data_IF_105304597582
#
_entry.id   IF_105304597582
#
_cell.length_a   1.000
_cell.length_b   1.000
_cell.length_c   1.000
_cell.angle_alpha   90.00
_cell.angle_beta   90.00
_cell.angle_gamma   90.00
#
_symmetry.space_group_name_H-M   'P 1'
#
loop_
_entity.id
_entity.type
_entity.pdbx_description
1 polymer ?
#
# COMPACT_ATOMS: atom_id res chain seq x y z
N UNK A 1 14.20 -26.72 18.97
CA UNK A 1 12.64 -27.83 17.98
C UNK A 1 12.11 -26.70 17.32
N UNK A 2 11.79 -26.70 16.30
CA UNK A 2 11.35 -25.89 14.78
C UNK A 2 9.95 -26.04 15.26
N UNK A 3 9.37 -25.21 14.89
CA UNK A 3 7.43 -24.94 14.85
C UNK A 3 6.67 -25.80 13.44
N UNK A 4 6.37 -26.30 13.24
CA UNK A 4 5.95 -27.53 12.23
C UNK A 4 5.34 -27.06 10.87
N UNK A 5 5.18 -25.23 11.20
CA UNK A 5 4.35 -24.14 10.10
C UNK A 5 5.15 -24.21 8.86
N UNK A 6 6.68 -23.93 8.72
CA UNK A 6 7.38 -23.82 7.59
C UNK A 6 7.67 -25.29 6.53
N UNK A 7 6.68 -25.55 5.90
CA UNK A 7 6.37 -26.19 5.01
C UNK A 7 6.34 -24.80 3.70
N UNK A 8 6.90 -24.71 2.68
CA UNK A 8 6.82 -24.26 1.45
C UNK A 8 5.64 -24.46 0.91
N UNK A 9 4.91 -23.41 1.01
CA UNK A 9 3.48 -22.73 -0.14
C UNK A 9 3.78 -23.30 -1.66
N UNK A 10 4.00 -24.77 -1.35
CA UNK A 10 3.77 -25.34 -3.38
C UNK A 10 2.39 -25.72 -2.94
N UNK A 11 1.94 -25.89 -4.05
CA UNK A 11 0.26 -25.97 -4.78
C UNK A 11 0.22 -27.44 -3.65
N UNK A 12 -1.44 -27.34 -3.42
CA UNK A 12 -2.52 -28.84 -2.53
C UNK A 12 -2.18 -28.89 -1.31
N UNK A 13 -1.61 -28.07 -0.30
CA UNK A 13 -2.25 -28.19 1.01
C UNK A 13 -3.33 -27.49 1.32
N UNK A 14 -4.08 -28.26 1.65
CA UNK A 14 -5.81 -27.85 2.37
C UNK A 14 -5.27 -26.84 3.44
N UNK A 15 -5.47 -26.08 3.98
CA UNK A 15 -5.50 -25.25 5.08
C UNK A 15 -6.82 -25.96 6.07
N UNK A 16 -6.36 -26.53 7.16
CA UNK A 16 -7.21 -27.30 8.04
C UNK A 16 -7.91 -26.47 8.37
N UNK A 17 -7.44 -25.31 8.71
CA UNK A 17 -8.12 -23.86 10.31
C UNK A 17 -8.95 -22.78 8.95
N UNK A 18 -10.24 -22.09 9.66
CA UNK A 18 -10.97 -21.79 8.70
C UNK A 18 -9.87 -20.26 9.42
N UNK A 19 -9.65 -19.15 7.85
CA UNK A 19 -9.30 -17.57 8.09
C UNK A 19 -9.65 -17.16 9.05
N UNK A 20 -8.58 -16.33 9.97
CA UNK A 20 -9.46 -15.60 10.82
C UNK A 20 -9.74 -14.34 10.48
N UNK A 21 -9.82 -13.49 9.50
CA UNK A 21 -10.32 -12.26 9.07
C UNK A 21 -10.06 -12.69 7.46
N UNK A 22 -11.43 -12.82 7.15
CA UNK A 22 -12.32 -13.13 5.90
C UNK A 22 -12.99 -12.60 5.30
N UNK A 23 -13.35 -10.93 5.40
CA UNK A 23 -14.22 -10.12 4.51
C UNK A 23 -14.09 -10.44 2.99
N UNK A 24 -15.50 -10.18 3.04
CA UNK A 24 -16.00 -10.04 1.38
C UNK A 24 -15.29 -9.13 0.22
N UNK A 25 -13.93 -9.49 -0.60
CA UNK A 25 -13.36 -9.10 -1.72
C UNK A 25 -14.21 -8.49 -2.71
N UNK A 26 -14.47 -7.36 -2.72
CA UNK A 26 -14.70 -6.94 -4.02
C UNK A 26 -14.46 -5.75 -5.05
N UNK A 27 -14.05 -5.94 -5.77
CA UNK A 27 -13.57 -5.01 -7.08
C UNK A 27 -14.36 -4.50 -7.87
N UNK A 28 -15.22 -3.14 -7.55
CA UNK A 28 -16.20 -2.47 -8.09
C UNK A 28 -15.01 -2.09 -9.38
N UNK A 29 -14.05 -1.64 -9.66
CA UNK A 29 -12.99 -1.09 -11.15
C UNK A 29 -11.46 -2.17 -10.14
N UNK A 30 -10.93 -2.32 -11.65
CA UNK A 30 -9.38 -2.76 -11.80
C UNK A 30 -8.96 -1.89 -13.20
N UNK A 31 -7.55 -1.68 -13.04
CA UNK A 31 -6.98 -1.16 -13.89
C UNK A 31 -7.22 -1.58 -15.09
N UNK A 32 -7.43 -1.52 -16.78
CA UNK A 32 -7.37 -2.66 -17.39
C UNK A 32 -5.93 -2.98 -18.24
N UNK A 33 -5.01 -1.56 -17.90
CA UNK A 33 -3.82 -1.49 -18.70
C UNK A 33 -2.91 -2.49 -17.59
N UNK A 34 -3.48 -3.00 -16.41
CA UNK A 34 -2.50 -3.17 -14.99
C UNK A 34 -3.15 -4.50 -14.36
N UNK A 35 -2.51 -5.63 -14.59
CA UNK A 35 -3.24 -7.06 -13.83
C UNK A 35 -4.59 -7.17 -14.01
N UNK A 36 -4.89 -7.14 -14.90
CA UNK A 36 -6.68 -7.10 -15.20
C UNK A 36 -6.97 -8.14 -15.03
N UNK A 37 -7.86 -8.83 -14.79
CA UNK A 37 -8.85 -10.19 -14.85
C UNK A 37 -8.56 -10.77 -16.01
N UNK A 38 -7.72 -12.06 -15.93
CA UNK A 38 -7.76 -12.86 -17.43
C UNK A 38 -9.45 -12.95 -17.78
N UNK A 39 -9.00 -13.31 -18.88
CA UNK A 39 -10.11 -13.77 -19.61
C UNK A 39 -10.38 -15.11 -19.68
N UNK A 40 -11.33 -15.88 -20.08
CA UNK A 40 -11.60 -17.39 -19.73
C UNK A 40 -10.42 -17.94 -20.92
N UNK A 41 -10.43 -17.68 -22.02
CA UNK A 41 -9.07 -18.47 -22.56
C UNK A 41 -7.48 -17.91 -22.16
N UNK A 42 -7.40 -16.80 -21.56
CA UNK A 42 -6.36 -16.33 -20.98
C UNK A 42 -5.97 -17.46 -20.21
N UNK A 43 -6.76 -17.55 -19.20
CA UNK A 43 -6.94 -18.48 -18.04
C UNK A 43 -6.38 -20.04 -18.68
N UNK A 44 -7.02 -20.27 -19.57
CA UNK A 44 -6.81 -21.53 -19.81
C UNK A 44 -6.07 -22.20 -20.34
N UNK A 45 -5.47 -21.45 -21.32
CA UNK A 45 -4.32 -21.20 -22.02
C UNK A 45 -2.86 -20.56 -22.12
N UNK A 46 -3.06 -19.90 -20.87
CA UNK A 46 -1.96 -18.92 -20.86
C UNK A 46 -2.28 -17.64 -21.36
N UNK A 47 -1.53 -16.48 -21.12
CA UNK A 47 -0.90 -15.26 -21.79
C UNK A 47 -0.03 -15.83 -22.68
N UNK A 48 -0.47 -15.26 -24.20
CA UNK A 48 0.20 -15.43 -25.34
C UNK A 48 0.97 -14.04 -25.98
N UNK A 49 0.84 -12.95 -25.08
CA UNK A 49 1.82 -11.71 -25.66
C UNK A 49 1.86 -11.53 -24.11
N UNK A 50 3.00 -11.13 -24.09
CA UNK A 50 4.08 -11.17 -23.07
C UNK A 50 4.93 -9.35 -23.03
N UNK A 51 5.17 -9.05 -24.33
CA UNK A 51 5.27 -7.68 -24.45
C UNK A 51 5.26 -6.66 -23.71
N UNK A 52 3.42 -6.39 -23.28
CA UNK A 52 2.80 -5.73 -22.22
C UNK A 52 3.00 -6.00 -20.27
N UNK A 53 3.85 -6.34 -20.53
CA UNK A 53 4.21 -7.25 -18.52
C UNK A 53 4.78 -5.82 -18.04
N UNK A 54 3.82 -5.66 -17.18
CA UNK A 54 4.73 -4.40 -16.23
C UNK A 54 5.80 -5.40 -15.11
N UNK A 55 6.89 -4.52 -15.27
CA UNK A 55 8.15 -4.62 -14.18
C UNK A 55 8.05 -4.50 -12.79
N UNK A 56 6.97 -3.23 -13.13
CA UNK A 56 6.89 -2.38 -12.14
C UNK A 56 5.29 -2.03 -12.13
N UNK A 57 4.83 -1.86 -10.77
CA UNK A 57 3.83 -1.67 -10.27
C UNK A 57 3.96 -0.63 -9.30
N UNK A 58 3.28 0.64 -9.35
CA UNK A 58 3.52 1.83 -8.33
C UNK A 58 1.94 1.90 -7.87
N UNK A 59 1.71 1.93 -6.62
CA UNK A 59 0.49 1.44 -6.05
C UNK A 59 0.82 2.64 -4.89
N UNK A 60 -0.09 3.96 -5.14
CA UNK A 60 -0.76 4.55 -4.04
C UNK A 60 -2.22 4.29 -3.32
N UNK A 61 -1.57 4.16 -2.26
CA UNK A 61 -2.87 4.52 -1.10
C UNK A 61 -2.90 5.98 -0.61
N UNK A 62 -4.21 6.02 -1.55
CA UNK A 62 -4.87 7.44 -2.08
C UNK A 62 -5.92 7.53 -0.91
N UNK A 63 -6.93 8.46 -0.29
CA UNK A 63 -8.12 8.86 0.47
C UNK A 63 -9.07 9.19 -0.86
N UNK A 64 -9.81 8.48 -0.86
CA UNK A 64 -11.11 8.89 -1.88
C UNK A 64 -11.38 10.33 -2.49
N UNK A 65 -11.20 11.19 -1.63
CA UNK A 65 -11.36 12.76 -2.00
C UNK A 65 -10.19 13.52 -1.81
N UNK A 66 -8.91 12.69 -2.15
CA UNK A 66 -7.47 13.71 -2.88
C UNK A 66 -7.15 13.13 -4.13
N UNK A 67 -8.12 14.04 -4.71
CA UNK A 67 -7.99 13.84 -6.09
C UNK A 67 -7.26 15.04 -6.75
N UNK A 68 -6.82 16.31 -5.77
CA UNK A 68 -5.44 17.29 -6.22
C UNK A 68 -4.34 16.22 -6.46
N UNK A 69 -4.39 15.74 -5.12
CA UNK A 69 -2.73 14.86 -4.68
C UNK A 69 -2.69 13.85 -6.00
N UNK A 70 -3.75 12.81 -6.91
CA UNK A 70 -3.44 11.62 -7.28
C UNK A 70 -3.55 12.87 -8.67
N UNK A 71 -4.07 14.02 -8.99
CA UNK A 71 -4.10 14.76 -10.07
C UNK A 71 -2.08 15.46 -10.49
N UNK A 72 -2.04 15.86 -9.51
CA UNK A 72 0.10 16.04 -9.22
C UNK A 72 0.71 14.82 -9.33
N UNK A 73 0.01 14.19 -8.53
CA UNK A 73 1.02 12.89 -8.99
C UNK A 73 1.29 12.11 -10.31
N UNK A 74 0.30 11.90 -10.97
CA UNK A 74 -0.23 12.03 -12.27
C UNK A 74 0.89 13.25 -13.31
N UNK A 75 0.95 14.09 -12.89
CA UNK A 75 1.80 14.94 -13.56
C UNK A 75 3.47 15.31 -13.48
N UNK A 76 3.18 15.06 -11.94
CA UNK A 76 5.09 14.51 -11.82
C UNK A 76 5.58 13.46 -12.34
N UNK A 77 4.97 12.55 -12.11
CA UNK A 77 5.70 11.57 -13.17
C UNK A 77 6.24 10.96 -14.56
N UNK A 78 7.22 11.21 -14.87
CA UNK A 78 7.35 10.92 -16.45
C UNK A 78 8.26 9.76 -16.38
N UNK A 79 7.15 9.12 -17.10
CA UNK A 79 7.35 6.86 -17.02
C UNK A 79 7.76 6.53 -18.12
N UNK A 80 8.74 7.12 -18.88
CA UNK A 80 8.73 7.00 -20.31
C UNK A 80 10.15 5.80 -20.44
N UNK A 81 10.37 4.91 -19.86
CA UNK A 81 10.97 3.82 -20.15
C UNK A 81 10.62 2.87 -21.19
N UNK A 82 11.84 2.46 -21.82
CA UNK A 82 11.90 1.76 -23.52
C UNK A 82 11.95 0.50 -23.15
N UNK A 83 12.54 -0.06 -21.87
CA UNK A 83 13.05 -1.21 -21.29
C UNK A 83 12.44 -1.63 -19.97
N UNK A 84 11.89 -1.04 -19.14
CA UNK A 84 11.22 -1.17 -17.67
C UNK A 84 9.78 -0.58 -17.65
N UNK A 85 8.89 -1.41 -18.12
CA UNK A 85 7.69 -1.17 -18.13
C UNK A 85 6.88 -0.51 -16.70
N UNK A 86 7.09 0.84 -16.18
CA UNK A 86 6.11 1.17 -14.82
C UNK A 86 4.61 1.42 -15.21
N UNK A 87 3.66 0.93 -14.38
CA UNK A 87 2.58 1.20 -14.24
C UNK A 87 1.99 2.20 -13.23
N UNK A 88 1.43 2.72 -13.00
CA UNK A 88 1.10 4.00 -11.61
C UNK A 88 -0.13 3.69 -11.16
N UNK A 89 -0.49 3.03 -10.17
CA UNK A 89 -1.93 3.12 -10.56
C UNK A 89 -2.22 4.16 -8.72
N UNK A 90 -3.66 4.23 -8.33
CA UNK A 90 -4.73 4.34 -7.02
C UNK A 90 -4.98 3.19 -6.25
N UNK A 91 -5.24 3.05 -5.56
CA UNK A 91 -5.78 2.28 -4.61
C UNK A 91 -6.79 3.06 -3.51
N UNK A 92 -8.00 3.06 -3.70
CA UNK A 92 -9.03 3.63 -2.84
C UNK A 92 -10.17 3.09 -2.70
N UNK A 93 -10.88 3.32 -1.55
CA UNK A 93 -12.71 2.48 -1.28
C UNK A 93 -13.46 3.42 -1.62
N UNK A 94 -15.08 3.53 -0.97
CA UNK A 94 -15.81 4.22 -1.45
C UNK A 94 -15.85 5.26 -0.90
N UNK A 95 -16.77 6.77 -0.98
CA UNK A 95 -16.90 7.80 -0.05
C UNK A 95 -17.83 7.34 1.75
N UNK A 96 -17.37 7.91 2.54
CA UNK A 96 -18.23 7.58 3.81
C UNK A 96 -19.45 7.75 3.59
N UNK A 97 -20.32 6.84 3.99
CA UNK A 97 -21.91 6.78 4.31
C UNK A 97 -21.93 8.29 5.97
N UNK A 98 -21.22 8.21 6.69
CA UNK A 98 -21.17 8.86 7.59
C UNK A 98 -20.35 10.40 7.58
N UNK A 99 -21.14 11.45 7.62
CA UNK A 99 -20.66 12.84 7.50
C UNK A 99 -20.10 13.54 8.46
N UNK A 100 -18.66 12.76 9.44
CA UNK A 100 -18.28 13.31 10.25
C UNK A 100 -16.47 13.22 10.05
N UNK A 101 -16.02 13.19 11.45
CA UNK A 101 -14.44 13.23 11.09
C UNK A 101 -14.56 12.49 12.84
N UNK A 102 -15.21 12.24 13.59
CA UNK A 102 -15.70 11.38 14.69
C UNK A 102 -15.86 9.77 14.52
N UNK A 103 -14.53 9.07 15.42
CA UNK A 103 -14.93 8.00 14.83
C UNK A 103 -14.75 7.27 16.58
N UNK A 104 -15.64 6.50 16.86
CA UNK A 104 -15.99 5.63 17.61
C UNK A 104 -14.92 4.53 17.81
N UNK A 105 -13.93 3.75 18.75
CA UNK A 105 -13.02 3.04 18.86
C UNK A 105 -12.74 2.64 20.07
N UNK A 106 -13.12 0.73 20.19
CA UNK A 106 -13.02 0.17 21.52
C UNK A 106 -13.14 1.13 22.55
N UNK A 107 -14.23 1.79 22.97
CA UNK A 107 -14.69 2.48 24.27
C UNK A 107 -14.07 3.83 24.18
N UNK A 108 -13.79 4.45 22.91
CA UNK A 108 -12.95 5.86 23.11
C UNK A 108 -13.38 6.44 22.01
N UNK A 109 -13.50 8.00 22.16
CA UNK A 109 -13.17 8.30 20.46
C UNK A 109 -12.26 9.64 20.14
N UNK A 110 -12.37 9.20 18.91
CA UNK A 110 -11.13 10.03 18.34
C UNK A 110 -11.31 11.12 17.05
N UNK A 111 -11.47 12.25 17.04
CA UNK A 111 -11.66 13.39 16.16
C UNK A 111 -10.31 13.35 15.24
N UNK A 112 -10.52 12.83 14.37
CA UNK A 112 -9.61 12.69 13.36
C UNK A 112 -9.00 14.04 12.71
N UNK A 113 -7.80 14.28 12.73
CA UNK A 113 -7.28 16.08 12.19
C UNK A 113 -6.72 16.04 11.45
N UNK A 114 -5.29 17.36 11.05
CA UNK A 114 -5.09 17.39 10.03
C UNK A 114 -5.87 17.19 8.51
N UNK A 115 -4.95 16.98 8.01
CA UNK A 115 -4.96 16.81 6.11
C UNK A 115 -6.08 15.61 6.01
N UNK A 116 -6.49 14.36 7.02
CA UNK A 116 -7.32 13.34 6.90
C UNK A 116 -8.33 13.96 7.35
N UNK A 117 -8.52 13.91 8.41
CA UNK A 117 -9.93 14.89 9.12
C UNK A 117 -10.41 16.14 8.54
N UNK A 118 -9.18 17.36 7.65
CA UNK A 118 -9.79 18.25 6.94
C UNK A 118 -10.43 17.58 5.89
N UNK A 119 -10.38 16.86 5.21
CA UNK A 119 -10.80 16.53 3.53
C UNK A 119 -11.81 15.69 4.24
N UNK A 120 -12.24 14.88 5.01
CA UNK A 120 -13.65 14.38 5.67
C UNK A 120 -15.15 15.54 5.84
N UNK A 121 -14.06 16.65 6.93
CA UNK A 121 -15.02 18.02 6.99
C UNK A 121 -15.40 18.61 5.80
N UNK A 122 -14.65 18.82 4.42
CA UNK A 122 -14.95 19.13 3.14
C UNK A 122 -15.93 18.34 2.59
N UNK A 123 -15.41 16.84 2.64
CA UNK A 123 -16.53 16.25 2.13
C UNK A 123 -18.21 16.00 3.08
N UNK A 124 -18.13 16.59 4.10
CA UNK A 124 -19.12 16.44 4.74
C UNK A 124 -19.89 17.77 4.25
N UNK A 125 -19.32 18.79 3.77
CA UNK A 125 -20.10 20.03 3.01
C UNK A 125 -20.73 19.71 1.95
N UNK A 126 -20.13 18.93 1.08
CA UNK A 126 -20.52 19.17 -0.58
C UNK A 126 -20.25 17.21 -0.60
N UNK A 127 -21.56 16.39 -0.34
CA UNK A 127 -21.23 15.13 -0.32
C UNK A 127 -21.74 14.48 -2.38
N UNK A 128 -22.46 15.52 -2.81
CA UNK A 128 -22.58 15.53 -4.25
C UNK A 128 -21.54 15.88 -5.18
N UNK A 129 -21.20 16.66 -4.52
CA UNK A 129 -19.58 17.61 -5.55
C UNK A 129 -18.57 16.42 -5.53
N UNK A 130 -18.29 15.62 -4.59
CA UNK A 130 -16.96 14.69 -4.25
C UNK A 130 -17.95 13.27 -5.31
N UNK A 131 -18.64 13.07 -5.21
CA UNK A 131 -19.47 11.25 -5.86
C UNK A 131 -19.35 12.05 -7.48
N UNK A 132 -19.89 13.05 -7.61
CA UNK A 132 -19.37 13.91 -9.13
C UNK A 132 -18.00 13.85 -9.70
N UNK A 133 -16.74 14.13 -8.98
CA UNK A 133 -15.57 14.23 -9.45
C UNK A 133 -15.15 12.53 -9.47
N UNK A 134 -15.59 12.26 -8.30
CA UNK A 134 -15.00 10.56 -8.47
C UNK A 134 -15.52 9.86 -10.03
N UNK A 135 -16.63 10.25 -10.11
CA UNK A 135 -17.59 9.60 -11.31
C UNK A 135 -16.67 9.75 -12.53
N UNK A 136 -16.63 11.05 -12.50
CA UNK A 136 -15.80 11.71 -13.42
C UNK A 136 -14.11 11.18 -13.40
N UNK A 137 -13.18 11.07 -12.70
CA UNK A 137 -12.08 10.48 -12.22
C UNK A 137 -11.91 9.09 -12.86
N UNK A 138 -13.06 8.26 -12.46
CA UNK A 138 -13.31 7.12 -13.15
C UNK A 138 -13.77 6.84 -14.63
N UNK A 139 -14.21 7.73 -15.08
CA UNK A 139 -14.40 8.08 -16.32
C UNK A 139 -13.33 8.68 -17.19
N UNK A 140 -12.48 9.23 -16.97
CA UNK A 140 -11.02 10.23 -17.39
C UNK A 140 -9.54 9.04 -17.04
N UNK A 141 -9.78 8.39 -16.01
CA UNK A 141 -8.65 7.81 -16.20
C UNK A 141 -8.80 6.10 -15.46
N UNK A 142 -7.53 5.47 -16.42
CA UNK A 142 -7.50 4.04 -15.96
C UNK A 142 -6.98 3.27 -14.82
N UNK A 143 -6.39 4.32 -14.06
CA UNK A 143 -5.79 3.93 -12.95
C UNK A 143 -6.40 3.68 -11.56
N UNK A 144 -7.32 3.58 -11.12
CA UNK A 144 -7.90 3.52 -10.10
C UNK A 144 -8.08 1.66 -9.95
N UNK A 145 -7.50 1.52 -8.67
CA UNK A 145 -8.51 0.47 -8.16
C UNK A 145 -9.01 0.56 -6.45
N UNK A 146 -10.47 0.32 -6.87
CA UNK A 146 -11.40 0.58 -6.11
C UNK A 146 -11.96 -0.75 -5.35
N UNK A 147 -12.11 -0.50 -4.48
CA UNK A 147 -12.78 -1.94 -2.88
C UNK A 147 -14.31 -1.15 -2.91
N UNK A 148 -14.85 -1.95 -2.47
CA UNK A 148 -16.42 -2.09 -2.00
C UNK A 148 -16.32 -1.86 -0.76
N UNK A 149 -15.27 -0.85 -0.35
CA UNK A 149 -15.62 -0.91 1.16
C UNK A 149 -15.51 1.32 1.80
N UNK A 150 -15.97 1.34 2.74
CA UNK A 150 -15.59 2.67 2.57
C UNK A 150 -14.21 3.23 3.21
N UNK A 151 -13.62 4.40 2.94
CA UNK A 151 -12.27 4.84 2.50
C UNK A 151 -12.29 5.80 3.83
N UNK A 152 -11.49 5.32 4.82
CA UNK A 152 -11.56 6.08 5.60
C UNK A 152 -9.98 5.71 6.72
N UNK A 153 -9.64 6.33 7.51
CA UNK A 153 -8.20 5.98 7.88
C UNK A 153 -7.90 4.78 8.86
N UNK A 154 -9.19 4.87 9.17
CA UNK A 154 -9.34 3.47 10.26
C UNK A 154 -9.49 2.09 9.44
N UNK A 155 -9.85 1.98 8.49
CA UNK A 155 -10.15 1.02 7.18
C UNK A 155 -8.67 0.81 6.29
N UNK A 156 -7.33 1.68 6.54
CA UNK A 156 -6.43 1.50 5.88
C UNK A 156 -5.77 -0.08 5.91
N UNK A 157 -6.40 -1.20 7.13
CA UNK A 157 -6.01 -2.23 6.70
C UNK A 157 -6.67 -2.96 5.93
N UNK A 158 -8.04 -2.56 5.76
CA UNK A 158 -9.40 -3.34 4.77
C UNK A 158 -8.61 -2.41 2.98
N UNK A 159 -7.77 -1.39 3.39
CA UNK A 159 -7.75 -1.14 1.57
C UNK A 159 -6.09 -1.86 1.38
N UNK A 160 -4.98 -1.30 2.26
CA UNK A 160 -4.20 -2.82 2.23
C UNK A 160 -4.70 -4.37 2.14
N UNK A 161 -4.90 -4.74 2.89
CA UNK A 161 -5.33 -5.92 2.25
C UNK A 161 -6.45 -6.61 0.78
N UNK A 162 -7.30 -5.20 0.67
CA UNK A 162 -7.55 -5.22 -0.49
C UNK A 162 -6.94 -5.42 -2.07
N UNK A 163 -5.65 -4.32 -1.65
CA UNK A 163 -5.01 -4.09 -2.60
C UNK A 163 -4.02 -5.84 -2.72
N UNK A 164 -3.62 -6.23 -1.18
CA UNK A 164 -2.55 -7.33 -1.38
C UNK A 164 -3.74 -8.66 -2.18
N UNK A 165 -4.62 -8.58 -1.97
CA UNK A 165 -5.72 -9.64 -2.66
C UNK A 165 -5.83 -9.54 -4.50
N UNK A 166 -5.40 -8.42 -4.92
CA UNK A 166 -5.83 -7.89 -5.97
C UNK A 166 -4.12 -7.84 -6.94
N UNK A 167 -2.62 -7.54 -5.98
CA UNK A 167 -2.20 -7.52 -6.38
C UNK A 167 -1.69 -9.45 -6.76
N UNK A 168 -1.90 -10.65 -5.65
CA UNK A 168 -1.55 -11.76 -5.13
C UNK A 168 -2.38 -12.44 -6.37
N UNK A 169 -3.59 -11.88 -6.82
CA UNK A 169 -4.36 -12.46 -7.21
C UNK A 169 -4.31 -12.14 -9.11
N UNK A 170 -4.45 -10.85 -9.27
CA UNK A 170 -4.68 -10.35 -10.83
C UNK A 170 -2.91 -10.14 -11.21
N UNK A 171 -2.07 -9.86 -10.89
CA UNK A 171 -0.76 -9.67 -10.68
C UNK A 171 0.23 -10.90 -10.94
N UNK A 172 -0.55 -12.36 -10.95
CA UNK A 172 -0.03 -13.93 -10.84
C UNK A 172 1.20 -14.11 -11.95
N UNK A 173 0.37 -13.72 -13.07
CA UNK A 173 1.18 -14.14 -14.46
C UNK A 173 2.35 -13.43 -14.75
N UNK A 174 2.95 -11.98 -14.38
CA UNK A 174 3.31 -11.22 -15.06
C UNK A 174 4.81 -10.86 -13.66
N UNK A 175 3.72 -11.85 -12.55
CA UNK A 175 5.26 -10.88 -11.37
C UNK A 175 5.67 -9.85 -11.06
N UNK A 176 5.28 -8.62 -11.01
CA UNK A 176 6.19 -7.00 -11.14
C UNK A 176 6.92 -6.47 -9.97
N UNK A 177 7.61 -6.29 -9.57
CA UNK A 177 7.83 -5.50 -7.92
C UNK A 177 6.98 -4.57 -7.71
N UNK A 178 6.29 -4.35 -6.70
CA UNK A 178 5.60 -3.75 -6.24
C UNK A 178 6.10 -2.72 -5.52
N UNK A 179 5.72 -1.22 -6.03
CA UNK A 179 6.46 0.34 -4.75
C UNK A 179 4.53 0.37 -3.93
N UNK A 180 4.46 0.44 -2.62
CA UNK A 180 3.38 0.65 -2.01
C UNK A 180 3.57 2.45 -1.25
N UNK A 181 3.13 3.20 -1.83
CA UNK A 181 3.02 4.73 -1.41
C UNK A 181 2.34 5.45 -0.73
N UNK A 182 2.06 6.21 0.54
CA UNK A 182 1.26 7.14 0.82
C UNK A 182 1.00 8.44 -0.35
N UNK A 183 -0.20 8.70 -0.65
CA UNK A 183 -0.21 9.91 -1.51
C UNK A 183 0.35 11.36 -1.63
N UNK A 184 1.26 11.51 -0.42
CA UNK A 184 1.75 12.09 0.33
C UNK A 184 3.65 12.05 0.25
N UNK A 185 3.80 10.90 -0.11
CA UNK A 185 5.74 10.54 -0.63
C UNK A 185 5.77 10.27 -2.10
N UNK A 186 6.81 10.26 -2.93
CA UNK A 186 7.41 9.74 -3.66
C UNK A 186 9.07 8.63 -3.42
N UNK A 187 8.39 8.15 -4.77
CA UNK A 187 9.89 7.48 -5.03
C UNK A 187 10.78 7.78 -6.74
N UNK A 188 11.64 8.10 -6.56
CA UNK A 188 12.90 8.44 -7.81
C UNK A 188 12.62 7.06 -8.47
N UNK A 189 12.21 7.47 -10.16
CA UNK A 189 12.11 6.35 -10.75
C UNK A 189 13.10 6.22 -11.63
N UNK A 190 14.08 6.89 -12.17
CA UNK A 190 15.45 6.56 -12.16
C UNK A 190 16.77 5.87 -11.69
N UNK A 191 16.23 5.90 -10.34
CA UNK A 191 16.57 5.18 -8.65
C UNK A 191 16.03 3.62 -9.54
N UNK A 192 14.71 3.51 -9.02
CA UNK A 192 13.74 2.87 -9.31
C UNK A 192 14.29 1.82 -10.85
N UNK A 193 14.22 1.98 -11.90
CA UNK A 193 14.75 1.93 -13.28
C UNK A 193 15.89 0.67 -12.88
N UNK A 194 16.83 1.71 -12.39
CA UNK A 194 18.82 1.22 -12.39
C UNK A 194 18.06 -0.27 -11.25
N UNK A 195 17.76 0.22 -10.15
CA UNK A 195 17.54 -0.71 -9.24
C UNK A 195 16.82 -2.48 -9.39
N UNK A 196 16.02 -2.23 -10.32
CA UNK A 196 14.89 -3.47 -11.33
C UNK A 196 16.13 -3.91 -11.94
N UNK A 197 16.59 -2.81 -12.88
CA UNK A 197 17.79 -3.86 -13.76
C UNK A 197 19.14 -4.61 -13.20
N UNK A 198 19.57 -3.93 -12.15
CA UNK A 198 20.47 -4.82 -11.52
C UNK A 198 19.87 -6.28 -10.55
N UNK A 199 18.52 -6.32 -10.76
CA UNK A 199 17.98 -7.76 -9.90
C UNK A 199 18.13 -9.16 -10.84
N UNK A 200 18.53 -9.65 -10.24
CA UNK A 200 18.81 -11.25 -10.27
C UNK A 200 17.83 -11.81 -10.22
N UNK A 201 17.31 -12.55 -10.84
CA UNK A 201 16.10 -13.55 -11.01
C UNK A 201 15.71 -14.42 -9.12
N UNK A 202 17.02 -14.51 -8.35
CA UNK A 202 17.18 -14.88 -7.00
C UNK A 202 16.49 -13.79 -6.45
N UNK A 203 17.07 -12.58 -6.43
CA UNK A 203 17.23 -10.83 -5.23
C UNK A 203 15.81 -10.81 -5.51
N UNK A 204 15.02 -10.78 -6.93
CA UNK A 204 14.02 -10.27 -7.54
C UNK A 204 12.65 -10.65 -6.79
N UNK A 205 13.05 -12.02 -6.58
CA UNK A 205 11.97 -12.87 -5.76
C UNK A 205 11.47 -12.73 -4.38
N UNK A 206 12.83 -11.85 -3.65
CA UNK A 206 13.03 -12.06 -2.33
C UNK A 206 13.23 -10.05 -1.99
N UNK A 207 12.15 -9.42 -2.44
CA UNK A 207 12.20 -8.05 -2.21
C UNK A 207 11.53 -7.52 -1.11
N UNK A 208 11.67 -7.28 0.22
CA UNK A 208 11.01 -6.25 0.99
C UNK A 208 12.43 -5.35 1.87
N UNK A 209 11.40 -4.41 1.37
CA UNK A 209 12.23 -3.24 1.68
C UNK A 209 11.26 -1.81 2.27
N UNK A 210 11.74 -0.89 3.08
CA UNK A 210 11.03 0.22 3.83
C UNK A 210 11.56 0.80 5.05
N UNK A 211 11.11 1.82 5.51
CA UNK A 211 11.55 2.53 6.12
C UNK A 211 11.50 2.10 7.79
N UNK A 212 12.65 1.50 8.62
CA UNK A 212 12.94 0.74 9.32
C UNK A 212 12.31 1.14 10.60
N UNK A 213 11.33 0.73 11.54
CA UNK A 213 10.18 1.11 12.62
C UNK A 213 10.95 -0.08 13.87
N UNK A 214 11.96 0.12 14.27
CA UNK A 214 12.51 -1.33 15.42
C UNK A 214 12.07 -0.66 16.31
N UNK A 215 11.84 0.28 17.08
CA UNK A 215 11.07 0.67 19.17
C UNK A 215 9.95 1.57 17.94
N UNK A 216 8.74 1.10 18.19
CA UNK A 216 7.64 1.48 18.37
C UNK A 216 6.24 1.06 19.51
N UNK A 217 6.79 1.79 20.52
CA UNK A 217 5.46 1.84 21.58
C UNK A 217 4.25 1.95 21.20
N UNK A 218 3.29 1.44 22.18
CA UNK A 218 1.69 1.33 21.63
C UNK A 218 1.42 2.91 22.48
N UNK A 219 0.88 3.69 21.42
CA UNK A 219 -0.16 4.67 22.01
C UNK A 219 -1.08 4.31 22.34
N UNK A 220 -1.17 4.99 24.03
CA UNK A 220 -2.40 4.67 25.04
C UNK A 220 -3.53 5.65 24.89
N UNK A 221 -4.07 5.40 24.91
CA UNK A 221 -5.83 6.94 25.21
C UNK A 221 -5.76 7.24 26.44
N UNK A 222 -5.44 8.52 27.15
CA UNK A 222 -5.59 9.63 26.49
C UNK A 222 -3.64 9.98 25.34
N UNK A 223 -4.13 10.82 24.45
CA UNK A 223 -2.50 11.29 24.12
C UNK A 223 -2.12 12.28 23.16
N UNK A 224 -1.34 12.74 22.98
CA UNK A 224 -1.23 13.91 21.80
C UNK A 224 -1.71 13.11 20.46
N UNK A 225 -1.15 11.58 20.34
CA UNK A 225 -1.45 10.60 18.96
C UNK A 225 -2.50 10.06 18.65
N UNK A 226 -3.85 10.68 19.17
CA UNK A 226 -5.22 9.54 19.32
C UNK A 226 -5.41 8.93 18.18
N UNK A 227 -5.15 9.35 16.73
CA UNK A 227 -5.19 8.35 15.61
C UNK A 227 -4.68 7.11 15.86
N UNK A 228 -3.37 7.18 16.71
CA UNK A 228 -2.59 5.65 16.41
C UNK A 228 -3.24 5.07 18.03
N UNK A 229 -3.63 5.66 18.64
CA UNK A 229 -4.34 5.18 19.95
C UNK A 229 -4.79 3.52 19.83
N UNK A 230 -4.15 2.74 21.09
CA UNK A 230 -4.67 1.42 20.97
C UNK A 230 -5.51 1.27 22.16
N UNK A 231 -6.27 0.43 22.78
CA UNK A 231 -6.63 -0.01 23.77
C UNK A 231 -6.28 -1.24 24.62
N UNK A 232 -6.00 -1.62 25.43
CA UNK A 232 -5.26 -3.16 25.97
C UNK A 232 -6.09 -4.33 25.35
N UNK A 233 -7.35 -4.00 25.03
CA UNK A 233 -7.99 -5.34 23.92
C UNK A 233 -7.65 -5.28 22.32
N UNK A 234 -7.01 -3.86 21.66
CA UNK A 234 -6.56 -4.14 20.79
C UNK A 234 -4.98 -4.63 20.90
N UNK A 235 -4.30 -3.88 21.59
CA UNK A 235 -2.89 -4.16 21.58
C UNK A 235 -2.84 -4.32 23.24
N UNK A 236 -2.59 -5.76 23.64
CA UNK A 236 -1.89 -6.15 24.98
C UNK A 236 -0.55 -5.59 25.37
N UNK A 237 0.58 -5.56 24.27
CA UNK A 237 1.82 -5.39 24.56
C UNK A 237 1.88 -3.75 24.76
N UNK A 238 3.03 -3.76 25.61
CA UNK A 238 3.77 -1.99 25.66
C UNK A 238 4.27 -1.72 24.35
N UNK A 239 4.85 -2.66 23.45
CA UNK A 239 5.18 -2.35 22.24
C UNK A 239 4.84 -3.03 20.98
N UNK A 240 4.98 -2.40 19.87
CA UNK A 240 5.15 -3.02 18.55
C UNK A 240 5.98 -4.53 18.09
N UNK A 241 5.54 -5.41 17.34
CA UNK A 241 6.96 -5.84 16.50
C UNK A 241 7.46 -5.10 15.98
N UNK A 242 9.19 -5.35 15.64
CA UNK A 242 9.43 -4.51 14.54
C UNK A 242 8.91 -4.58 13.14
N UNK A 243 8.56 -3.40 12.47
CA UNK A 243 8.35 -3.37 11.07
C UNK A 243 8.67 -1.97 10.19
N UNK A 244 8.02 -2.09 9.30
CA UNK A 244 8.26 -0.67 8.72
C UNK A 244 7.20 0.42 8.58
N UNK A 245 7.57 1.64 8.96
CA UNK A 245 6.70 2.63 8.53
C UNK A 245 5.63 2.48 7.21
N UNK A 246 4.48 2.82 7.66
CA UNK A 246 3.62 2.17 6.61
C UNK A 246 3.74 3.97 5.52
N UNK A 247 4.53 4.63 5.42
CA UNK A 247 4.74 5.44 4.00
C UNK A 247 4.99 5.48 2.91
N UNK A 248 5.96 4.24 2.85
CA UNK A 248 6.41 3.24 1.75
C UNK A 248 6.95 2.01 1.98
N UNK A 249 7.00 1.18 1.19
CA UNK A 249 7.34 -0.04 0.94
C UNK A 249 7.67 -0.63 -0.59
N UNK A 250 8.86 -1.46 -0.86
CA UNK A 250 9.34 -2.23 -1.98
C UNK A 250 9.31 -3.33 -1.68
N UNK A 251 8.10 -4.41 -2.97
CA UNK A 251 7.91 -5.71 -2.78
C UNK A 251 8.21 -6.43 -4.14
N UNK A 252 8.49 -7.61 -4.16
CA UNK A 252 8.15 -8.72 -4.62
C UNK A 252 7.10 -9.15 -4.70
N UNK A 253 6.74 -9.84 -6.34
CA UNK A 253 5.59 -9.92 -6.28
C UNK A 253 5.30 -11.63 -5.54
N UNK A 254 6.19 -12.36 -5.04
CA UNK A 254 6.04 -13.49 -4.10
C UNK A 254 6.40 -12.73 -2.52
N UNK A 255 6.78 -12.07 -1.94
CA UNK A 255 6.18 -11.35 -0.58
C UNK A 255 5.04 -11.14 -0.34
N UNK A 256 4.25 -10.72 -1.95
CA UNK A 256 2.83 -9.68 -1.58
C UNK A 256 2.46 -11.23 -1.93
N UNK A 257 2.68 -12.29 -2.41
CA UNK A 257 1.60 -13.20 -2.28
C UNK A 257 1.58 -14.24 -1.28
N UNK A 258 2.47 -14.36 -0.64
CA UNK A 258 2.45 -15.02 0.65
C UNK A 258 1.94 -14.09 2.15
N UNK A 259 2.08 -12.71 1.68
CA UNK A 259 1.47 -11.74 2.43
C UNK A 259 -0.18 -11.52 2.54
N UNK A 260 -0.16 -11.61 1.38
CA UNK A 260 -1.79 -11.47 1.25
C UNK A 260 -2.83 -13.09 1.80
N UNK A 261 -1.87 -14.24 1.77
CA UNK A 261 -2.41 -15.44 2.39
C UNK A 261 -2.37 -15.35 3.70
N UNK A 262 -1.44 -14.73 3.94
CA UNK A 262 -0.80 -14.86 5.56
C UNK A 262 -1.86 -14.11 6.32
N UNK A 263 -1.84 -12.65 6.02
CA UNK A 263 -3.66 -11.83 5.94
C UNK A 263 -4.81 -12.75 6.62
N UNK A 264 -4.90 -13.24 5.96
CA UNK A 264 -6.54 -14.42 6.25
C UNK A 264 -6.42 -15.18 7.51
N UNK A 265 -4.94 -15.21 7.93
CA UNK A 265 -4.20 -15.96 8.99
C UNK A 265 -3.84 -14.93 10.66
N UNK A 266 -4.60 -14.00 10.05
CA UNK A 266 -3.86 -12.36 10.99
C UNK A 266 -5.23 -11.64 11.46
N UNK A 267 -5.22 -11.90 12.93
CA UNK A 267 -6.25 -10.74 13.12
C UNK A 267 -5.75 -9.30 13.20
N UNK A 268 -6.88 -8.34 12.45
CA UNK A 268 -6.42 -7.13 11.49
C UNK A 268 -6.18 -6.04 12.74
N UNK A 269 -5.77 -5.33 12.43
CA UNK A 269 -5.02 -3.92 13.42
C UNK A 269 -5.82 -2.95 12.98
N UNK A 270 -6.23 -1.91 13.97
CA UNK A 270 -6.48 -0.38 12.73
C UNK A 270 -5.42 0.22 12.01
N UNK A 271 -4.11 -0.32 12.65
CA UNK A 271 -2.59 0.35 11.96
C UNK A 271 -2.17 -0.53 11.42
N UNK A 272 -1.75 -0.15 9.49
CA UNK A 272 -2.18 -1.32 8.33
C UNK A 272 -0.35 -1.48 8.60
N UNK A 273 0.00 -0.58 8.56
CA UNK A 273 1.73 -0.93 8.81
C UNK A 273 2.12 -2.11 10.17
N UNK A 274 1.58 -1.73 11.12
CA UNK A 274 1.76 -2.64 12.51
C UNK A 274 1.38 -4.37 12.43
N UNK A 275 0.33 -4.12 11.63
CA UNK A 275 -0.63 -5.40 10.90
C UNK A 275 0.06 -5.60 9.55
N UNK A 276 0.37 -5.33 8.81
CA UNK A 276 1.76 -5.89 7.86
C UNK A 276 3.00 -6.81 8.52
N UNK A 277 3.57 -5.86 9.43
CA UNK A 277 4.50 -6.26 10.18
C UNK A 277 4.41 -7.40 10.92
N UNK A 278 3.10 -7.46 11.67
CA UNK A 278 2.24 -8.88 12.53
C UNK A 278 2.93 -10.11 11.01
N UNK A 279 2.05 -10.02 9.99
CA UNK A 279 1.80 -11.06 9.30
C UNK A 279 3.36 -11.41 8.44
N UNK A 280 4.14 -10.54 8.57
CA UNK A 280 5.88 -10.27 8.15
C UNK A 280 6.54 -11.23 8.94
N UNK A 281 6.67 -11.11 10.13
CA UNK A 281 7.32 -11.72 11.42
C UNK A 281 6.65 -13.32 10.99
N UNK A 282 5.06 -13.17 11.15
CA UNK A 282 4.57 -14.94 11.19
C UNK A 282 5.06 -15.74 9.96
N UNK A 283 5.49 -14.72 9.27
CA UNK A 283 5.90 -15.85 7.99
C UNK A 283 7.54 -15.54 7.71
N UNK A 284 8.31 -15.60 8.56
CA UNK A 284 9.62 -14.81 9.14
C UNK A 284 10.39 -14.30 7.74
N UNK A 285 9.85 -13.16 7.77
CA UNK A 285 10.23 -12.21 5.92
C UNK A 285 11.23 -11.38 6.85
N UNK A 286 12.15 -11.15 6.43
CA UNK A 286 13.12 -10.28 6.68
C UNK A 286 13.22 -9.37 5.91
N UNK A 287 13.46 -7.60 6.42
CA UNK A 287 13.27 -6.65 6.12
C UNK A 287 14.32 -5.70 5.92
N UNK A 288 14.60 -4.66 4.85
CA UNK A 288 16.20 -4.07 5.31
C UNK A 288 15.39 -2.59 4.16
N UNK A 289 16.12 -1.81 5.13
CA UNK A 289 16.27 -0.52 4.62
C UNK A 289 17.20 0.07 3.20
N UNK A 290 16.91 0.26 2.43
CA UNK A 290 17.75 1.14 0.92
C UNK A 290 18.64 2.70 1.51
N UNK A 291 19.43 2.26 0.99
CA UNK A 291 20.08 3.92 1.00
C UNK A 291 18.99 4.71 -0.04
N UNK A 292 19.06 6.05 0.82
CA UNK A 292 18.30 7.04 0.26
C UNK A 292 16.50 6.71 0.69
N UNK A 293 16.32 5.81 1.70
CA UNK A 293 14.90 5.93 2.09
C UNK A 293 14.74 6.88 2.94
N UNK A 294 14.31 8.17 2.94
CA UNK A 294 14.28 9.37 3.86
C UNK A 294 12.73 9.30 4.84
N UNK A 295 12.79 9.35 5.93
CA UNK A 295 11.23 9.14 6.88
C UNK A 295 10.95 10.40 6.57
N UNK A 296 9.32 10.24 6.66
CA UNK A 296 8.47 11.59 6.60
C UNK A 296 8.57 12.79 7.32
N UNK A 297 9.60 12.57 8.86
CA UNK A 297 9.83 13.91 9.89
C UNK A 297 11.35 14.12 9.47
N UNK A 298 11.98 13.95 8.50
CA UNK A 298 13.63 14.07 8.04
C UNK A 298 13.10 14.79 6.91
N UNK A 299 13.94 15.90 7.03
CA UNK A 299 13.97 16.76 6.44
C UNK A 299 15.30 16.79 5.59
N UNK A 300 15.22 16.47 4.00
CA UNK A 300 16.32 16.08 3.08
C UNK A 300 18.01 17.36 3.01
N UNK A 301 18.70 17.31 3.45
CA UNK A 301 20.01 18.33 3.71
C UNK A 301 20.34 18.75 1.76
N UNK A 302 20.28 20.03 1.80
CA UNK A 302 20.14 20.22 0.40
C UNK A 302 21.26 19.99 -0.33
N UNK A 303 22.45 19.57 0.76
CA UNK A 303 23.59 18.84 -0.13
C UNK A 303 23.18 17.60 -0.95
N UNK A 304 22.25 17.42 -0.50
CA UNK A 304 21.63 15.57 -1.03
C UNK A 304 21.20 16.10 -2.27
N UNK A 305 21.81 15.22 -3.68
CA UNK A 305 21.30 15.56 -4.82
C UNK A 305 20.43 14.41 -5.10
N UNK A 306 19.62 14.77 -5.84
CA UNK A 306 18.14 14.08 -6.64
C UNK A 306 18.52 12.72 -6.87
N UNK A 307 19.66 12.17 -7.19
CA UNK A 307 20.52 10.80 -7.44
C UNK A 307 20.74 9.73 -6.35
N UNK A 308 20.46 10.92 -5.13
CA UNK A 308 20.88 9.78 -3.78
C UNK A 308 19.63 9.78 -3.04
N UNK A 309 18.36 10.49 -3.12
CA UNK A 309 17.01 10.53 -2.93
C UNK A 309 16.53 9.46 -3.69
N UNK A 310 15.82 8.14 -2.70
CA UNK A 310 15.47 7.25 -3.32
C UNK A 310 13.41 7.09 -2.81
N UNK A 311 13.35 7.73 -1.69
CA UNK A 311 12.58 7.07 -1.11
C UNK A 311 12.06 8.75 0.01
N UNK A 312 10.97 9.52 0.00
CA UNK A 312 11.40 10.91 0.29
C UNK A 312 9.27 11.48 0.61
N UNK A 313 9.17 12.03 1.38
CA UNK A 313 8.05 13.26 0.94
C UNK A 313 7.97 14.04 0.08
N UNK A 314 7.07 14.22 -0.70
CA UNK A 314 6.88 14.83 -2.08
C UNK A 314 7.43 16.16 -2.10
N UNK A 315 7.27 16.80 -1.14
CA UNK A 315 7.87 18.15 -1.25
C UNK A 315 9.54 17.93 -0.89
N UNK A 316 9.87 17.23 -0.24
CA UNK A 316 11.41 17.03 -0.63
C UNK A 316 12.27 16.73 -2.25
N UNK A 317 11.09 16.30 -3.11
CA UNK A 317 11.35 15.81 -4.28
C UNK A 317 11.31 17.39 -5.23
N UNK A 318 10.16 18.02 -4.44
CA UNK A 318 10.11 19.37 -5.08
C UNK A 318 10.77 20.42 -4.61
N UNK A 319 11.47 21.07 -3.86
CA UNK A 319 12.47 21.34 -2.73
C UNK A 319 13.64 21.31 -3.45
N UNK A 320 14.07 20.10 -4.16
CA UNK A 320 15.24 19.67 -4.77
C UNK A 320 15.30 19.69 -6.15
N UNK A 321 14.42 20.15 -6.75
CA UNK A 321 13.91 19.87 -8.26
C UNK A 321 13.81 18.83 -8.82
N UNK A 322 13.81 17.64 -8.40
CA UNK A 322 13.46 16.29 -8.80
C UNK A 322 12.88 16.61 -9.75
N UNK A 323 13.51 15.55 -10.90
CA UNK A 323 12.63 14.81 -11.96
C UNK A 323 12.33 13.30 -11.60
N UNK A 324 11.18 13.35 -11.34
CA UNK A 324 10.51 11.87 -11.41
C UNK A 324 9.70 11.30 -12.54
#
# INVERSE_FOLDING_TARGET
>A
MASPFYRSLTCCIYFTLPPIYNPQVRFLRVPSKVCSPLTPAQAKFGLTDYSSRPNVVIIYKSGVYNFEERSHLRKLYHLAYTDVKIHLIFSIGLPRSVLDNVFQRDGFNVTLANRAGNKLVEYSRMPQRTNRLLSKEMEEYDDLLVGDYEDSYYNLTLKLFHTFQWAARFCRPYKPTFVFLGDDHAVNTNKLVNFVRDLTPKSGENLNYGFEMMLNPVVRFPSKHERWALSKREALWPMHMPHYSGVYSLWSYRHVHDIALGMHFTKPMVTDDVWSGIVQHKLNLKFTRLKGMFSHYMTVPKSVSCSEIFFAHLKEFERHQCVL
#
